data_IF_620317987108
#
_entry.id   IF_620317987108
#
_cell.length_a   1.000
_cell.length_b   1.000
_cell.length_c   1.000
_cell.angle_alpha   90.00
_cell.angle_beta   90.00
_cell.angle_gamma   90.00
#
_symmetry.space_group_name_H-M   'P 1'
#
loop_
_entity.id
_entity.type
_entity.pdbx_description
1 polymer ?
#
# COMPACT_ATOMS: atom_id res chain seq x y z
N UNK A 1 71.10 -42.22 -45.27
CA UNK A 1 72.10 -41.40 -45.24
C UNK A 1 72.26 -39.86 -45.47
N UNK A 2 73.29 -39.14 -45.07
CA UNK A 2 72.74 -37.58 -45.01
C UNK A 2 72.26 -36.72 -43.79
N UNK A 3 73.17 -36.48 -42.96
CA UNK A 3 73.50 -35.91 -41.91
C UNK A 3 73.71 -34.17 -42.27
N UNK A 4 73.49 -33.47 -42.18
CA UNK A 4 73.92 -31.83 -42.05
C UNK A 4 73.68 -31.33 -41.03
N UNK A 5 75.12 -31.39 -40.21
CA UNK A 5 75.19 -30.74 -39.29
C UNK A 5 74.98 -29.11 -39.49
N UNK A 6 74.85 -28.09 -39.25
CA UNK A 6 74.63 -26.86 -39.01
C UNK A 6 75.40 -26.17 -37.48
N UNK A 7 76.49 -25.91 -37.84
CA UNK A 7 77.21 -24.96 -37.10
C UNK A 7 76.44 -23.67 -36.42
N UNK A 8 76.95 -24.20 -34.93
CA UNK A 8 76.40 -22.52 -34.02
C UNK A 8 77.18 -21.86 -34.16
N UNK A 9 77.21 -20.66 -35.11
CA UNK A 9 78.24 -19.66 -34.23
C UNK A 9 77.81 -18.82 -32.93
N UNK A 10 78.37 -19.34 -31.93
CA UNK A 10 78.66 -18.64 -30.89
C UNK A 10 79.15 -16.71 -31.61
N UNK A 11 77.92 -15.74 -31.05
CA UNK A 11 78.26 -14.66 -31.23
C UNK A 11 78.78 -13.89 -30.08
N UNK A 12 79.79 -14.39 -29.33
CA UNK A 12 80.79 -13.53 -28.60
C UNK A 12 80.37 -12.06 -28.59
N UNK A 13 79.85 -10.95 -28.55
CA UNK A 13 79.60 -9.80 -28.88
C UNK A 13 79.38 -9.12 -27.47
N UNK A 14 80.27 -8.85 -26.91
CA UNK A 14 80.47 -7.98 -25.42
C UNK A 14 80.04 -6.42 -26.27
N UNK A 15 78.84 -6.10 -26.97
CA UNK A 15 78.31 -4.79 -27.03
C UNK A 15 77.81 -4.13 -26.00
N UNK A 16 78.97 -3.17 -24.87
CA UNK A 16 78.35 -2.13 -24.21
C UNK A 16 76.99 -1.56 -25.15
N UNK A 17 75.77 -1.62 -24.29
CA UNK A 17 74.56 -1.11 -24.88
C UNK A 17 74.94 0.65 -25.14
N UNK A 18 74.41 1.21 -26.08
CA UNK A 18 73.93 2.51 -26.34
C UNK A 18 73.41 3.31 -25.55
N UNK A 19 73.88 4.37 -24.52
CA UNK A 19 73.10 4.98 -23.76
C UNK A 19 71.81 5.60 -24.07
N UNK A 20 71.05 5.65 -24.92
CA UNK A 20 70.22 5.50 -25.69
C UNK A 20 68.95 4.73 -25.72
N UNK A 21 69.29 3.16 -25.36
CA UNK A 21 68.75 2.04 -25.36
C UNK A 21 68.78 1.72 -23.97
N UNK A 22 69.57 2.62 -22.57
CA UNK A 22 69.17 1.83 -21.19
C UNK A 22 68.23 2.69 -20.93
N UNK A 23 67.83 3.88 -21.23
CA UNK A 23 66.46 4.87 -20.95
C UNK A 23 65.49 4.08 -21.50
N UNK A 24 65.49 3.90 -22.70
CA UNK A 24 64.42 3.01 -23.30
C UNK A 24 63.40 1.83 -22.21
N UNK A 25 64.95 1.12 -21.88
CA UNK A 25 64.64 -0.06 -20.96
C UNK A 25 63.71 0.14 -19.76
N UNK A 26 64.48 1.80 -18.94
CA UNK A 26 64.05 2.05 -17.91
C UNK A 26 62.57 2.74 -17.70
N UNK A 27 62.11 3.42 -19.14
CA UNK A 27 61.15 4.30 -19.17
C UNK A 27 59.93 2.99 -19.90
N UNK A 28 60.45 1.70 -20.24
CA UNK A 28 59.28 0.40 -20.52
C UNK A 28 59.25 0.09 -19.29
N UNK A 29 60.51 -0.17 -18.17
CA UNK A 29 59.88 -0.42 -16.70
C UNK A 29 59.06 0.09 -15.92
N UNK A 30 59.29 1.38 -16.18
CA UNK A 30 58.49 1.79 -15.40
C UNK A 30 56.71 2.28 -15.99
N UNK A 31 56.61 2.22 -17.42
CA UNK A 31 55.33 2.13 -18.04
C UNK A 31 54.96 0.52 -17.74
N UNK A 32 55.62 -0.66 -17.27
CA UNK A 32 54.89 -1.70 -17.30
C UNK A 32 54.69 -1.84 -15.45
N UNK A 33 55.15 -1.14 -14.93
CA UNK A 33 55.00 -0.96 -13.42
C UNK A 33 53.92 -0.03 -13.24
N UNK A 34 53.94 1.19 -13.57
CA UNK A 34 52.40 1.65 -13.78
C UNK A 34 50.95 0.99 -13.96
N UNK A 35 51.03 0.14 -15.35
CA UNK A 35 50.28 -0.27 -15.71
C UNK A 35 49.56 -1.40 -14.80
N UNK A 36 50.48 -2.46 -14.07
CA UNK A 36 50.24 -3.09 -12.97
C UNK A 36 49.50 -2.37 -12.16
N UNK A 37 50.09 -1.70 -11.37
CA UNK A 37 49.42 -0.55 -9.92
C UNK A 37 48.01 -0.61 -10.47
N UNK A 38 47.76 0.24 -12.01
CA UNK A 38 46.32 1.00 -12.37
C UNK A 38 45.90 -0.52 -12.12
N UNK A 39 46.14 -1.44 -12.43
CA UNK A 39 45.37 -2.61 -13.23
C UNK A 39 44.99 -3.50 -11.90
N UNK A 40 45.90 -3.58 -10.64
CA UNK A 40 45.92 -4.12 -9.40
C UNK A 40 44.18 -2.94 -8.12
N UNK A 41 44.38 -1.33 -8.87
CA UNK A 41 43.82 -0.66 -8.14
C UNK A 41 42.10 -0.93 -9.16
N UNK A 42 42.16 -0.72 -10.55
CA UNK A 42 40.72 -1.21 -11.14
C UNK A 42 40.19 -2.49 -10.52
N UNK A 43 41.27 -3.37 -10.07
CA UNK A 43 40.71 -5.16 -9.53
C UNK A 43 39.72 -4.92 -8.16
N UNK A 44 40.27 -3.92 -7.43
CA UNK A 44 40.11 -4.26 -6.09
C UNK A 44 38.88 -3.05 -6.08
N UNK A 45 38.98 -2.23 -7.06
CA UNK A 45 37.30 -1.16 -7.29
C UNK A 45 36.65 -1.95 -7.86
N UNK A 46 36.77 -2.66 -8.55
CA UNK A 46 35.53 -3.48 -9.42
C UNK A 46 34.90 -4.99 -8.00
N UNK A 47 35.78 -5.11 -7.51
CA UNK A 47 35.09 -6.46 -6.36
C UNK A 47 34.63 -5.23 -5.12
N UNK A 48 34.91 -4.56 -4.90
CA UNK A 48 34.15 -3.45 -3.90
C UNK A 48 33.30 -3.60 -4.73
N UNK A 49 32.96 -3.00 -5.37
CA UNK A 49 31.69 -2.60 -6.58
C UNK A 49 30.72 -4.04 -6.48
N UNK A 50 31.11 -4.66 -6.59
CA UNK A 50 30.37 -6.03 -6.96
C UNK A 50 30.17 -6.71 -5.40
N UNK A 51 30.61 -6.37 -4.20
CA UNK A 51 30.19 -6.85 -3.30
C UNK A 51 28.98 -5.87 -2.28
N UNK A 52 29.16 -4.76 -2.63
CA UNK A 52 28.14 -3.50 -2.70
C UNK A 52 27.18 -3.95 -3.28
N UNK A 53 26.84 -4.27 -4.65
CA UNK A 53 25.75 -4.55 -5.27
C UNK A 53 25.28 -6.04 -4.97
N UNK A 54 25.82 -7.07 -4.10
CA UNK A 54 25.87 -8.09 -3.44
C UNK A 54 25.07 -8.31 -2.20
N UNK A 55 25.01 -6.72 -1.40
CA UNK A 55 24.62 -6.49 -0.16
C UNK A 55 23.56 -6.08 -0.25
N UNK A 56 23.29 -5.00 -1.14
CA UNK A 56 21.99 -3.84 -1.64
C UNK A 56 21.04 -4.97 -2.13
N UNK A 57 21.45 -6.27 -3.19
CA UNK A 57 20.91 -6.84 -3.64
C UNK A 57 20.20 -8.46 -2.60
N UNK A 58 21.05 -8.36 -1.71
CA UNK A 58 20.67 -9.13 -0.36
C UNK A 58 19.52 -8.24 1.15
N UNK A 59 19.32 -7.14 1.00
CA UNK A 59 18.97 -6.72 1.71
C UNK A 59 17.74 -6.34 0.79
N UNK A 60 17.39 -5.97 0.26
CA UNK A 60 16.02 -6.21 -1.03
C UNK A 60 15.43 -7.41 -0.64
N UNK A 61 15.99 -8.36 -0.79
CA UNK A 61 15.03 -10.01 -0.87
C UNK A 61 14.80 -9.87 0.59
N UNK A 62 16.01 -9.60 1.53
CA UNK A 62 15.43 -9.99 3.13
C UNK A 62 14.05 -9.06 3.31
N UNK A 63 13.89 -7.61 3.02
CA UNK A 63 13.11 -7.03 2.87
C UNK A 63 11.58 -7.11 1.96
N UNK A 64 11.52 -8.36 1.10
CA UNK A 64 11.12 -8.55 0.33
C UNK A 64 9.89 -9.89 1.10
N UNK A 65 10.95 -10.69 1.31
CA UNK A 65 10.27 -11.76 2.19
C UNK A 65 9.94 -11.34 3.65
N UNK A 66 10.57 -10.25 4.86
CA UNK A 66 9.68 -9.71 5.53
C UNK A 66 8.41 -9.14 5.28
N UNK A 67 8.02 -9.04 4.12
CA UNK A 67 7.08 -8.15 3.42
C UNK A 67 5.77 -9.34 3.00
N UNK A 68 6.28 -10.18 2.33
CA UNK A 68 5.66 -11.69 2.41
C UNK A 68 5.16 -12.33 3.25
N UNK A 69 5.91 -12.62 4.50
CA UNK A 69 5.28 -13.18 5.82
C UNK A 69 4.31 -12.33 6.75
N UNK A 70 4.79 -10.74 6.58
CA UNK A 70 3.56 -10.00 6.95
C UNK A 70 2.71 -9.86 6.40
N UNK A 71 2.25 -9.96 5.04
CA UNK A 71 1.00 -10.13 4.31
C UNK A 71 0.31 -11.77 4.72
N UNK A 72 1.10 -12.66 4.35
CA UNK A 72 0.65 -14.06 4.63
C UNK A 72 -0.21 -14.18 6.16
N UNK A 73 0.69 -13.38 6.92
CA UNK A 73 -0.01 -13.52 8.88
C UNK A 73 -1.49 -12.59 8.57
N UNK A 74 -1.70 -11.63 7.63
CA UNK A 74 -2.36 -10.76 7.97
C UNK A 74 -3.82 -11.55 7.04
N UNK A 75 -3.09 -12.24 5.79
CA UNK A 75 -4.26 -12.93 5.53
C UNK A 75 -5.06 -13.84 6.26
N UNK A 76 -4.03 -14.85 6.71
CA UNK A 76 -4.78 -16.02 8.04
C UNK A 76 -5.45 -15.25 8.70
N UNK A 77 -4.81 -14.42 9.88
CA UNK A 77 -5.94 -13.37 10.14
C UNK A 77 -7.11 -12.29 10.01
N UNK A 78 -7.39 -12.39 9.05
CA UNK A 78 -8.29 -12.03 8.17
C UNK A 78 -9.17 -13.00 7.27
N UNK A 79 -8.85 -14.71 7.39
CA UNK A 79 -9.66 -15.50 6.87
C UNK A 79 -10.10 -16.44 8.28
N UNK A 80 -9.71 -16.16 9.58
CA UNK A 80 -10.33 -16.70 10.72
C UNK A 80 -11.19 -15.26 11.05
N UNK A 81 -11.66 -14.16 11.15
CA UNK A 81 -12.32 -13.74 11.13
C UNK A 81 -13.55 -13.66 10.40
N UNK A 82 -14.78 -14.12 11.72
CA UNK A 82 -16.46 -14.63 11.65
C UNK A 82 -17.10 -13.49 10.21
N UNK A 83 -16.58 -12.17 10.29
CA UNK A 83 -17.41 -11.28 9.41
C UNK A 83 -17.28 -11.94 8.15
N UNK A 84 -16.27 -12.33 8.01
CA UNK A 84 -15.81 -12.21 6.49
C UNK A 84 -15.99 -13.68 6.23
N UNK A 85 -16.33 -14.58 7.12
CA UNK A 85 -16.95 -16.30 6.67
C UNK A 85 -17.74 -16.08 5.77
N UNK A 86 -17.85 -17.29 4.34
CA UNK A 86 -18.55 -17.25 3.81
C UNK A 86 -20.28 -17.61 3.86
N UNK A 87 -21.16 -16.62 2.91
CA UNK A 87 -22.29 -16.32 3.64
C UNK A 87 -22.92 -15.42 4.51
N UNK A 88 -22.09 -15.16 5.41
CA UNK A 88 -22.33 -13.88 6.44
C UNK A 88 -22.87 -12.82 6.33
N UNK A 89 -22.39 -12.43 5.02
CA UNK A 89 -23.02 -11.26 4.49
C UNK A 89 -24.67 -11.64 4.02
N UNK A 90 -24.59 -13.03 3.32
CA UNK A 90 -26.53 -13.25 3.01
C UNK A 90 -27.15 -13.24 4.20
N UNK A 91 -26.66 -13.57 5.46
CA UNK A 91 -27.49 -13.83 6.36
C UNK A 91 -27.42 -12.78 6.98
N UNK A 92 -26.74 -12.26 7.33
CA UNK A 92 -26.48 -10.44 7.58
C UNK A 92 -27.67 -9.55 7.25
N UNK A 93 -27.61 -9.60 5.37
CA UNK A 93 -28.62 -9.00 4.74
C UNK A 93 -30.04 -9.62 4.70
N UNK A 94 -30.58 -10.78 4.98
CA UNK A 94 -31.24 -11.31 5.05
C UNK A 94 -31.96 -10.92 6.41
N UNK A 95 -31.04 -11.03 7.29
CA UNK A 95 -31.84 -10.14 8.74
C UNK A 95 -32.05 -8.81 8.44
N UNK A 96 -31.14 -7.68 8.14
CA UNK A 96 -31.77 -6.50 7.74
C UNK A 96 -32.73 -6.23 6.90
N UNK A 97 -32.94 -6.83 5.94
CA UNK A 97 -34.34 -7.26 5.08
C UNK A 97 -35.77 -7.50 5.71
N UNK A 98 -35.33 -8.20 6.94
CA UNK A 98 -36.62 -8.72 7.59
C UNK A 98 -37.16 -7.81 8.67
N UNK A 99 -36.23 -6.69 9.09
CA UNK A 99 -36.52 -5.04 9.60
C UNK A 99 -37.61 -4.64 8.99
N UNK A 100 -39.04 -4.42 9.75
CA UNK A 100 -40.33 -3.78 8.67
C UNK A 100 -39.69 -2.26 8.45
N UNK A 101 -40.13 -1.64 7.34
CA UNK A 101 -39.64 -0.50 7.03
C UNK A 101 -37.83 -0.40 6.94
N UNK A 102 -37.79 -1.14 6.67
CA UNK A 102 -35.48 -1.15 6.28
C UNK A 102 -35.22 -1.07 5.11
N UNK A 103 -36.30 -0.94 4.23
CA UNK A 103 -35.69 -1.52 2.86
C UNK A 103 -35.03 -0.18 2.68
N UNK A 104 -34.41 -0.17 1.51
CA UNK A 104 -33.70 0.92 0.84
C UNK A 104 -34.41 1.44 -0.41
N UNK A 105 -34.75 2.59 -0.64
CA UNK A 105 -35.47 2.80 -1.55
C UNK A 105 -34.17 3.81 -2.63
N UNK A 106 -34.55 3.71 -3.73
CA UNK A 106 -34.08 4.74 -4.90
C UNK A 106 -34.08 5.78 -4.84
N UNK A 107 -35.26 6.19 -4.20
CA UNK A 107 -36.13 7.56 -4.29
C UNK A 107 -35.40 8.13 -3.06
N UNK A 108 -34.95 7.78 -2.08
CA UNK A 108 -34.46 8.10 -0.98
C UNK A 108 -32.92 8.51 -0.86
N UNK A 109 -32.30 7.77 -2.01
CA UNK A 109 -30.83 7.86 -2.68
C UNK A 109 -30.42 8.81 -3.33
N UNK A 110 -32.00 9.16 -4.49
CA UNK A 110 -31.66 10.52 -5.54
C UNK A 110 -32.09 11.66 -4.55
N UNK A 111 -33.22 11.62 -3.72
CA UNK A 111 -33.63 12.75 -2.96
C UNK A 111 -33.12 13.37 -1.56
N UNK A 112 -32.80 12.40 -1.20
CA UNK A 112 -32.15 12.53 0.01
C UNK A 112 -31.13 11.98 0.93
N UNK A 113 -30.67 11.41 1.96
CA UNK A 113 -30.04 10.20 2.47
C UNK A 113 -30.99 9.00 2.14
N UNK A 114 -30.82 7.61 2.26
CA UNK A 114 -30.78 6.70 2.68
C UNK A 114 -30.48 6.23 3.47
N UNK A 115 -31.42 5.47 4.27
CA UNK A 115 -31.30 5.23 5.71
C UNK A 115 -31.40 3.66 5.68
N UNK A 116 -30.58 3.22 6.84
CA UNK A 116 -31.07 1.33 7.33
C UNK A 116 -30.54 0.98 8.32
N UNK A 117 -31.46 0.64 9.32
CA UNK A 117 -30.86 -0.08 10.51
C UNK A 117 -30.62 -1.29 10.63
N UNK A 118 -29.48 -1.41 11.07
CA UNK A 118 -28.23 -2.53 10.79
C UNK A 118 -28.25 -3.42 11.85
N UNK A 119 -28.80 -4.54 12.28
CA UNK A 119 -28.23 -5.19 13.52
C UNK A 119 -26.73 -5.40 13.43
N UNK A 120 -26.03 -5.13 14.87
CA UNK A 120 -24.70 -5.51 15.23
C UNK A 120 -24.51 -6.71 15.61
N UNK A 121 -25.10 -6.72 16.94
CA UNK A 121 -25.16 -7.95 17.97
C UNK A 121 -26.78 -8.52 18.77
N UNK A 122 -26.95 -9.00 19.20
CA UNK A 122 -28.73 -9.30 19.59
C UNK A 122 -29.73 -8.28 19.96
N UNK A 123 -29.38 -7.58 20.74
CA UNK A 123 -29.47 -6.33 21.50
C UNK A 123 -28.64 -4.80 21.36
N UNK A 124 -28.13 -4.57 20.46
CA UNK A 124 -26.95 -3.24 19.63
C UNK A 124 -27.67 -3.54 17.66
N UNK A 125 -28.01 -2.33 17.27
CA UNK A 125 -28.21 -1.67 16.40
C UNK A 125 -27.08 -0.69 16.11
N UNK A 126 -26.93 -0.31 14.57
CA UNK A 126 -26.53 0.35 14.35
C UNK A 126 -27.58 1.45 12.80
N UNK A 127 -27.51 2.43 13.00
CA UNK A 127 -28.58 3.32 11.75
C UNK A 127 -27.71 3.74 10.90
N UNK A 128 -27.17 3.40 9.65
CA UNK A 128 -25.94 3.44 8.63
C UNK A 128 -27.22 4.51 8.13
N UNK A 129 -26.43 5.53 7.36
CA UNK A 129 -26.44 6.67 5.83
C UNK A 129 -25.79 7.38 4.77
N UNK A 130 -26.13 6.92 3.77
CA UNK A 130 -25.83 7.25 2.67
C UNK A 130 -24.59 8.68 2.85
N UNK A 131 -23.16 9.18 2.18
CA UNK A 131 -22.47 10.21 2.16
C UNK A 131 -23.00 11.01 0.87
N UNK A 132 -23.28 11.95 1.23
CA UNK A 132 -23.42 12.73 0.01
C UNK A 132 -22.16 13.37 -0.75
N UNK A 133 -22.06 13.72 -2.12
CA UNK A 133 -21.13 13.64 -3.31
C UNK A 133 -20.51 15.46 -2.20
N UNK A 134 -21.06 16.12 -1.64
CA UNK A 134 -20.51 17.01 -1.15
C UNK A 134 -19.49 16.68 0.16
N UNK A 135 -20.20 15.70 0.74
CA UNK A 135 -19.15 15.05 1.94
C UNK A 135 -18.17 13.91 1.36
N UNK A 136 -18.47 13.58 0.59
CA UNK A 136 -17.35 12.77 0.55
C UNK A 136 -16.08 13.55 -0.48
N UNK A 137 -16.34 15.12 -0.73
CA UNK A 137 -15.32 16.14 -1.09
C UNK A 137 -14.72 16.94 0.31
N UNK A 138 -15.78 16.59 1.26
CA UNK A 138 -14.48 17.47 2.55
C UNK A 138 -14.18 16.61 3.03
N UNK A 139 -14.68 15.04 3.27
CA UNK A 139 -13.80 13.77 3.32
C UNK A 139 -12.45 13.74 2.91
N UNK A 140 -12.23 13.88 1.46
CA UNK A 140 -11.52 14.25 0.50
C UNK A 140 -10.06 15.68 0.69
N UNK A 141 -10.88 16.68 1.14
CA UNK A 141 -10.13 17.78 1.34
C UNK A 141 -9.78 17.53 3.06
N UNK A 142 -10.12 17.05 3.96
CA UNK A 142 -9.59 16.44 5.66
C UNK A 142 -8.22 15.39 5.17
N UNK A 143 -8.62 14.53 4.44
CA UNK A 143 -7.67 13.52 3.91
C UNK A 143 -6.29 14.22 3.72
N UNK A 144 -6.40 15.46 2.52
CA UNK A 144 -5.19 16.25 1.92
C UNK A 144 -4.15 16.89 3.08
N UNK A 145 -4.81 16.85 4.37
CA UNK A 145 -4.08 17.61 5.52
C UNK A 145 -3.40 16.58 6.03
N UNK A 146 -3.62 15.21 5.90
CA UNK A 146 -2.71 13.99 6.00
C UNK A 146 -2.14 13.56 5.56
N UNK A 147 -2.03 13.85 3.85
CA UNK A 147 -1.13 13.23 2.72
C UNK A 147 0.51 12.90 3.23
N UNK A 148 0.71 13.49 4.17
CA UNK A 148 2.48 12.91 4.74
C UNK A 148 2.45 11.99 5.87
N UNK A 149 1.66 11.36 6.04
CA UNK A 149 1.54 10.06 6.98
C UNK A 149 1.73 8.99 5.74
N UNK A 150 2.08 8.02 6.49
CA UNK A 150 2.29 6.27 5.84
C UNK A 150 1.12 6.02 5.38
N UNK A 151 1.43 5.36 4.05
CA UNK A 151 -0.05 4.98 3.04
C UNK A 151 -0.63 4.27 3.85
N UNK A 152 -0.06 3.65 5.09
CA UNK A 152 -1.34 2.69 5.52
C UNK A 152 -2.82 3.54 6.48
N UNK A 153 -2.05 4.59 6.89
CA UNK A 153 -2.75 5.71 8.05
C UNK A 153 -3.88 6.22 6.89
N UNK A 154 -3.57 6.13 5.67
CA UNK A 154 -4.33 7.06 5.09
C UNK A 154 -6.02 6.33 5.08
N UNK A 155 -5.84 5.37 4.18
CA UNK A 155 -6.68 4.54 4.11
C UNK A 155 -7.84 3.96 5.36
N UNK A 156 -6.70 4.01 6.35
CA UNK A 156 -7.69 3.43 8.00
C UNK A 156 -8.31 5.12 8.17
N UNK A 157 -7.66 6.18 7.87
CA UNK A 157 -8.36 7.44 7.80
C UNK A 157 -9.48 7.79 7.45
N UNK A 158 -9.09 7.36 6.14
CA UNK A 158 -10.17 7.55 5.30
C UNK A 158 -11.67 6.82 5.30
N UNK A 159 -11.26 5.44 6.04
CA UNK A 159 -12.70 4.58 6.26
C UNK A 159 -13.09 4.91 7.38
N UNK A 160 -12.58 5.69 8.43
CA UNK A 160 -12.95 6.40 9.89
C UNK A 160 -13.81 7.39 9.24
N UNK A 161 -13.13 8.63 8.45
CA UNK A 161 -14.03 9.37 8.14
C UNK A 161 -15.07 9.24 8.13
N UNK A 162 -14.96 8.63 6.18
CA UNK A 162 -16.35 7.56 5.73
C UNK A 162 -17.78 6.84 7.23
N UNK A 163 -17.00 6.15 7.75
CA UNK A 163 -17.78 6.05 8.94
C UNK A 163 -18.15 6.75 9.88
N UNK A 164 -17.48 8.30 10.65
CA UNK A 164 -18.27 9.15 10.96
C UNK A 164 -18.95 9.53 10.41
N UNK A 165 -19.37 9.96 8.82
CA UNK A 165 -20.75 10.50 8.20
C UNK A 165 -21.39 9.43 7.67
N UNK A 166 -21.37 8.11 8.09
CA UNK A 166 -21.78 6.90 7.82
C UNK A 166 -22.86 6.44 9.01
N UNK A 167 -22.52 6.91 9.97
CA UNK A 167 -22.92 6.10 11.38
C UNK A 167 -23.87 7.12 11.76
N UNK A 168 -25.51 7.02 11.42
CA UNK A 168 -26.53 8.07 12.17
C UNK A 168 -26.92 8.07 13.90
N UNK A 169 -26.70 6.90 14.13
CA UNK A 169 -26.84 5.98 15.26
C UNK A 169 -26.27 4.76 15.93
N UNK A 170 -26.20 4.53 17.17
CA UNK A 170 -26.08 2.99 17.88
C UNK A 170 -27.13 3.29 18.70
N UNK A 171 -27.79 2.13 19.11
CA UNK A 171 -28.86 1.96 19.59
C UNK A 171 -29.81 3.20 19.42
N UNK A 172 -30.15 3.44 20.64
CA UNK A 172 -30.74 4.49 20.93
C UNK A 172 -30.49 5.84 20.89
N UNK A 173 -29.11 5.37 20.77
CA UNK A 173 -27.85 7.05 21.33
C UNK A 173 -27.22 7.22 19.40
N UNK A 174 -28.34 8.42 19.50
CA UNK A 174 -27.74 9.20 18.09
C UNK A 174 -26.26 9.82 18.17
N UNK A 175 -25.87 9.95 16.99
CA UNK A 175 -24.44 10.23 16.78
C UNK A 175 -24.24 11.83 16.39
N UNK A 176 -23.18 12.91 16.79
CA UNK A 176 -23.41 14.17 16.92
C UNK A 176 -23.84 14.95 15.68
N UNK A 177 -24.49 15.61 15.28
CA UNK A 177 -25.70 16.36 14.03
C UNK A 177 -24.11 16.51 13.14
N UNK A 178 -24.54 16.04 11.97
CA UNK A 178 -23.78 16.07 10.84
C UNK A 178 -23.84 17.15 9.81
N UNK A 179 -25.08 17.95 10.22
CA UNK A 179 -24.79 18.73 9.47
C UNK A 179 -25.16 20.32 10.32
N UNK A 180 -24.91 21.25 9.84
CA UNK A 180 -24.56 22.58 11.00
C UNK A 180 -26.29 23.26 11.04
N UNK A 181 -26.65 23.52 12.28
CA UNK A 181 -28.19 23.93 11.94
C UNK A 181 -28.48 25.50 11.38
N UNK A 182 -27.28 26.15 10.95
CA UNK A 182 -27.23 27.36 10.26
C UNK A 182 -27.11 27.12 9.06
N UNK A 183 -26.43 26.33 8.64
CA UNK A 183 -26.47 25.92 6.88
C UNK A 183 -27.06 25.27 6.22
N UNK A 184 -27.69 24.25 7.26
CA UNK A 184 -28.30 22.71 7.06
C UNK A 184 -27.05 22.05 6.20
N UNK A 185 -25.62 21.93 6.32
CA UNK A 185 -24.68 21.20 5.85
C UNK A 185 -23.74 21.01 6.39
N UNK A 186 -22.95 19.96 5.97
CA UNK A 186 -21.93 19.48 6.71
C UNK A 186 -21.10 20.30 6.37
N UNK A 187 -20.09 20.30 7.55
CA UNK A 187 -18.73 20.92 7.65
C UNK A 187 -17.75 20.42 8.45
N UNK A 188 -16.69 20.52 7.75
CA UNK A 188 -15.13 20.27 8.56
C UNK A 188 -15.65 19.82 9.79
N UNK A 189 -15.66 20.91 10.79
CA UNK A 189 -15.97 20.79 12.33
C UNK A 189 -17.40 19.79 12.74
N UNK A 190 -18.11 19.22 11.79
CA UNK A 190 -18.98 18.53 12.20
C UNK A 190 -18.71 17.48 11.75
N UNK A 191 -18.02 17.05 10.69
CA UNK A 191 -16.86 16.04 10.63
C UNK A 191 -16.20 15.32 11.80
N UNK A 192 -15.70 15.93 12.13
CA UNK A 192 -14.43 16.01 12.96
C UNK A 192 -15.00 15.88 14.78
N UNK A 193 -16.04 16.39 14.73
CA UNK A 193 -17.05 15.96 16.21
C UNK A 193 -17.54 14.12 15.98
N UNK A 194 -18.09 13.83 14.88
CA UNK A 194 -18.23 12.32 14.33
C UNK A 194 -17.21 11.70 14.41
N UNK A 195 -16.32 11.88 14.16
CA UNK A 195 -14.75 11.82 13.90
C UNK A 195 -14.41 11.03 15.17
N UNK A 196 -14.37 12.45 16.35
CA UNK A 196 -13.97 11.76 17.38
C UNK A 196 -14.75 10.92 18.39
N UNK A 197 -16.38 10.87 18.07
CA UNK A 197 -17.48 9.92 18.54
C UNK A 197 -17.29 8.79 18.24
N UNK A 198 -16.45 8.62 16.80
CA UNK A 198 -16.09 7.14 16.43
C UNK A 198 -14.57 6.45 16.60
N UNK A 199 -13.92 7.36 17.22
CA UNK A 199 -12.72 7.21 17.73
C UNK A 199 -13.02 6.49 19.49
N UNK A 200 -13.41 7.25 19.52
CA UNK A 200 -14.07 7.18 21.27
C UNK A 200 -14.48 5.26 20.97
N UNK A 201 -14.95 4.82 20.37
CA UNK A 201 -15.69 3.69 20.17
C UNK A 201 -14.97 2.70 20.85
N UNK A 202 -15.34 1.43 21.82
CA UNK A 202 -14.88 0.22 21.55
C UNK A 202 -14.00 -0.54 19.79
N UNK A 203 -12.51 -0.81 20.13
CA UNK A 203 -12.02 -1.99 18.79
C UNK A 203 -12.71 -2.20 17.55
N UNK A 204 -13.37 -3.70 18.60
CA UNK A 204 -14.23 -4.55 18.26
C UNK A 204 -15.20 -3.84 17.45
N UNK A 205 -16.07 -2.95 18.27
CA UNK A 205 -17.26 -2.67 17.79
C UNK A 205 -17.04 -1.09 16.52
N UNK A 206 -15.73 -1.01 16.22
CA UNK A 206 -15.78 -0.07 15.28
C UNK A 206 -15.63 -1.41 14.15
N UNK A 207 -14.38 -2.36 14.31
CA UNK A 207 -14.67 -3.19 13.16
C UNK A 207 -15.93 -3.51 12.82
N UNK A 208 -16.89 -3.97 13.45
CA UNK A 208 -18.18 -4.19 13.12
C UNK A 208 -18.84 -3.43 12.33
N UNK A 209 -18.90 -2.39 12.74
CA UNK A 209 -19.37 -0.65 12.00
C UNK A 209 -19.08 -0.39 10.64
N UNK A 210 -17.49 -0.96 10.33
CA UNK A 210 -16.86 -0.64 9.45
C UNK A 210 -17.46 -1.38 7.97
N UNK A 211 -17.33 -2.99 8.47
CA UNK A 211 -17.46 -3.84 8.02
C UNK A 211 -18.48 -3.91 7.12
N UNK A 212 -20.15 -3.21 8.37
CA UNK A 212 -21.35 -3.21 7.86
C UNK A 212 -21.42 -2.42 7.09
N UNK A 213 -20.88 -0.81 7.25
CA UNK A 213 -20.89 -0.12 6.13
C UNK A 213 -20.55 0.03 5.22
N UNK A 214 -19.38 -0.60 4.89
CA UNK A 214 -18.89 -1.39 3.46
C UNK A 214 -19.95 -2.32 2.93
N UNK A 215 -20.34 -3.12 3.53
CA UNK A 215 -22.00 -3.94 3.14
C UNK A 215 -22.81 -2.68 2.80
N UNK A 216 -23.13 -2.24 3.66
CA UNK A 216 -24.42 -1.07 3.33
C UNK A 216 -23.96 -0.31 1.96
N UNK A 217 -23.00 0.23 2.09
CA UNK A 217 -22.79 1.15 0.56
C UNK A 217 -22.85 -0.11 -0.86
N UNK A 218 -22.36 -0.96 -0.44
CA UNK A 218 -22.61 -2.32 -1.40
C UNK A 218 -23.80 -2.43 -1.88
N UNK A 219 -25.01 -2.54 -1.03
CA UNK A 219 -26.26 -2.79 -0.83
C UNK A 219 -26.82 -1.77 -2.15
N UNK A 220 -26.31 -0.21 -1.32
CA UNK A 220 -26.82 1.41 -2.10
C UNK A 220 -26.41 1.42 -3.57
N UNK A 221 -25.28 0.88 -4.18
CA UNK A 221 -24.48 1.05 -4.89
C UNK A 221 -25.29 -0.06 -6.12
N UNK A 222 -25.69 -2.05 -5.52
CA UNK A 222 -26.21 -2.49 -6.48
C UNK A 222 -27.91 -2.05 -6.79
N UNK A 223 -28.40 -1.08 -5.64
CA UNK A 223 -29.79 -0.32 -6.55
C UNK A 223 -29.86 0.35 -7.33
N UNK A 224 -28.57 0.85 -7.73
CA UNK A 224 -28.10 2.12 -8.64
C UNK A 224 -27.79 1.29 -9.99
N UNK A 225 -26.92 -0.16 -9.84
CA UNK A 225 -26.69 -0.61 -11.23
C UNK A 225 -28.03 -1.04 -11.78
N UNK A 226 -28.33 -0.71 -12.97
CA UNK A 226 -29.63 -1.34 -14.09
C UNK A 226 -29.54 -2.33 -14.11
N UNK A 227 -30.13 -3.09 -13.40
CA UNK A 227 -30.20 -4.65 -13.44
C UNK A 227 -31.51 -4.97 -14.25
N UNK A 228 -31.49 -4.15 -15.44
CA UNK A 228 -32.91 -4.25 -16.22
C UNK A 228 -33.50 -3.41 -17.69
N UNK A 229 -32.23 -2.65 -18.15
CA UNK A 229 -32.15 -2.70 -19.65
C UNK A 229 -31.32 -4.14 -20.30
N UNK A 230 -32.08 -5.35 -20.47
CA UNK A 230 -32.35 -6.12 -21.26
C UNK A 230 -33.13 -4.96 -22.49
N UNK A 231 -31.46 -4.76 -23.50
CA UNK A 231 -31.99 -4.02 -24.78
C UNK A 231 -33.10 -4.96 -25.52
N UNK A 232 -34.10 -3.81 -25.95
CA UNK A 232 -35.01 -4.40 -26.76
C UNK A 232 -34.71 -4.87 -27.80
#
# INVERSE_FOLDING_TARGET
>A
MGSAYARNHEVSGTGKLRPETLEGLQSLHEQQAQAKQLAEEKALAEEAAQMRRAEDTASDEIDRQARIGAMEAIQAALSDNPWLAAGVRDKQEAAILAIPGNALSISRILMDRAQQLIPIADDLHATMQTIKASEDLLIKRMLRDYVDQLEIYFDTMSDMLRLAVGVDAIGEVPFPPLEDPATNRATVETIKKRLEAVLDLPTPLLAALAINYTWFDLRVKRLLVPSGLKNG
#
